data_IF_384047168792
#
_entry.id   IF_384047168792
#
_cell.length_a   1.000
_cell.length_b   1.000
_cell.length_c   1.000
_cell.angle_alpha   90.00
_cell.angle_beta   90.00
_cell.angle_gamma   90.00
#
_symmetry.space_group_name_H-M   'P 1'
#
loop_
_entity.id
_entity.type
_entity.pdbx_description
1 polymer ?
#
# COMPACT_ATOMS: atom_id res chain seq x y z
N UNK A 1 15.56 5.47 -14.41
CA UNK A 1 15.21 6.08 -13.58
C UNK A 1 16.15 6.87 -12.90
N UNK A 2 16.41 8.24 -12.72
CA UNK A 2 16.92 9.19 -11.95
C UNK A 2 17.42 8.89 -10.54
N UNK A 3 19.13 9.16 -9.97
CA UNK A 3 19.28 8.86 -8.90
C UNK A 3 18.05 9.04 -7.45
N UNK A 4 17.45 10.35 -7.98
CA UNK A 4 16.32 10.81 -7.04
C UNK A 4 15.71 9.85 -6.90
N UNK A 5 14.62 9.57 -7.43
CA UNK A 5 13.27 8.59 -7.70
C UNK A 5 14.44 7.46 -6.80
N UNK A 6 15.27 6.56 -7.00
CA UNK A 6 15.67 5.34 -6.42
C UNK A 6 16.04 5.94 -4.96
N UNK A 7 16.04 7.10 -4.19
CA UNK A 7 16.12 7.21 -2.90
C UNK A 7 14.82 7.30 -2.47
N UNK A 8 14.31 8.20 -2.92
CA UNK A 8 12.50 8.15 -3.23
C UNK A 8 11.87 6.88 -3.04
N UNK A 9 12.38 5.91 -3.88
CA UNK A 9 11.28 4.56 -3.59
C UNK A 9 12.26 3.80 -2.59
N UNK A 10 13.73 3.71 -2.25
CA UNK A 10 13.57 3.21 -0.63
C UNK A 10 13.42 3.74 0.98
N UNK A 11 13.08 4.96 0.25
CA UNK A 11 12.54 5.43 1.59
C UNK A 11 11.12 4.91 2.14
N UNK A 12 10.38 4.98 0.74
CA UNK A 12 8.87 4.42 0.70
C UNK A 12 9.33 2.75 1.14
N UNK A 13 9.80 2.14 1.05
CA UNK A 13 10.05 1.13 1.10
C UNK A 13 10.49 0.69 2.51
N UNK A 14 11.35 1.89 3.02
CA UNK A 14 11.71 1.60 4.42
C UNK A 14 10.72 2.32 5.76
N UNK A 15 9.74 3.31 4.97
CA UNK A 15 8.32 3.39 6.08
C UNK A 15 7.48 2.55 5.71
N UNK A 16 7.06 1.67 4.27
CA UNK A 16 6.05 0.34 4.60
C UNK A 16 6.65 -0.62 5.66
N UNK A 17 7.91 -1.00 5.32
CA UNK A 17 8.50 -1.99 6.46
C UNK A 17 8.54 -1.67 7.72
N UNK A 18 8.64 -0.35 8.57
CA UNK A 18 8.31 0.15 9.70
C UNK A 18 7.28 0.05 9.78
N UNK A 19 6.56 0.12 9.29
CA UNK A 19 4.64 0.21 9.27
C UNK A 19 4.10 -1.35 9.32
N UNK A 20 4.51 -2.06 8.98
CA UNK A 20 4.25 -3.87 8.69
C UNK A 20 4.87 -3.84 9.76
N UNK A 21 6.43 -3.49 10.30
CA UNK A 21 6.62 -4.49 11.74
C UNK A 21 6.04 -3.90 12.87
N UNK A 22 5.56 -2.44 13.18
CA UNK A 22 4.54 -2.42 13.79
C UNK A 22 3.01 -2.37 14.06
N UNK A 23 2.85 -3.01 12.55
CA UNK A 23 1.25 -3.84 12.97
C UNK A 23 1.00 -4.87 13.53
N UNK A 24 2.63 -5.97 13.08
CA UNK A 24 2.77 -7.13 13.26
C UNK A 24 3.28 -7.30 14.83
N UNK A 25 3.74 -6.14 15.91
CA UNK A 25 4.10 -6.18 16.80
C UNK A 25 2.75 -5.56 17.53
N UNK A 26 1.63 -4.97 17.27
CA UNK A 26 0.94 -4.36 18.00
C UNK A 26 -0.34 -5.43 17.95
N UNK A 27 -0.44 -5.99 17.02
CA UNK A 27 -1.56 -6.97 16.62
C UNK A 27 -1.22 -8.35 17.04
N UNK A 28 -0.09 -8.18 17.78
CA UNK A 28 0.24 -9.59 18.96
C UNK A 28 -0.70 -9.99 20.00
N UNK A 29 -0.79 -11.66 19.95
CA UNK A 29 -1.82 -12.94 21.09
C UNK A 29 -2.56 -11.72 21.72
N UNK A 30 -2.36 -11.15 22.71
CA UNK A 30 -3.15 -10.23 23.45
C UNK A 30 -3.43 -8.90 23.41
N UNK A 31 -3.49 -8.61 21.90
CA UNK A 31 -3.63 -6.86 22.25
C UNK A 31 -4.50 -6.65 20.90
N UNK A 32 -5.70 -7.24 21.11
CA UNK A 32 -7.09 -6.85 20.29
C UNK A 32 -7.16 -4.91 19.96
N UNK A 33 -6.56 -4.24 20.49
CA UNK A 33 -6.37 -2.69 20.25
C UNK A 33 -6.12 -1.62 19.19
N UNK A 34 -5.59 -2.46 17.77
CA UNK A 34 -4.55 -1.94 16.58
C UNK A 34 -4.94 -2.38 15.40
N UNK A 35 -5.87 -1.93 14.88
CA UNK A 35 -7.21 -1.95 13.58
C UNK A 35 -6.61 -1.44 12.44
N UNK A 36 -5.79 -0.09 13.01
CA UNK A 36 -5.70 0.83 11.90
C UNK A 36 -5.63 0.80 10.85
N UNK A 37 -4.53 -0.37 10.24
CA UNK A 37 -4.40 -0.75 9.31
C UNK A 37 -5.32 -1.39 8.10
N UNK A 38 -6.26 -2.21 9.09
CA UNK A 38 -7.50 -2.41 8.84
C UNK A 38 -8.32 -1.33 8.64
N UNK A 39 -8.57 -0.24 8.83
CA UNK A 39 -9.76 0.85 8.91
C UNK A 39 -9.68 1.85 8.21
N UNK A 40 -8.19 2.08 7.08
CA UNK A 40 -8.41 2.47 6.08
C UNK A 40 -8.43 1.89 4.85
N UNK A 41 -8.84 0.29 4.78
CA UNK A 41 -9.20 -0.79 3.75
C UNK A 41 -10.66 -1.15 4.05
N UNK A 42 -10.84 -1.00 5.09
CA UNK A 42 -12.74 -1.60 5.22
C UNK A 42 -13.57 -0.03 5.88
N UNK A 43 -13.00 0.87 6.23
CA UNK A 43 -14.14 1.57 6.24
C UNK A 43 -14.75 2.53 4.92
N UNK A 44 -15.86 2.30 4.68
CA UNK A 44 -16.81 2.86 3.55
C UNK A 44 -16.55 4.22 3.79
N UNK A 45 -16.44 5.05 3.13
CA UNK A 45 -15.85 5.13 1.25
C UNK A 45 -14.71 4.80 1.20
N UNK A 46 -13.21 4.89 2.31
CA UNK A 46 -12.35 5.14 2.04
C UNK A 46 -11.96 3.55 1.42
N UNK A 47 -12.32 2.82 1.75
CA UNK A 47 -12.31 1.31 0.93
C UNK A 47 -12.65 1.64 -0.77
N UNK A 48 -13.65 2.29 -1.22
CA UNK A 48 -13.84 2.27 -2.46
C UNK A 48 -12.46 2.77 -3.22
N UNK A 49 -12.38 4.09 -2.48
CA UNK A 49 -10.81 5.06 -2.84
C UNK A 49 -9.34 3.95 -3.06
N UNK A 50 -9.34 3.22 -2.00
CA UNK A 50 -8.19 2.83 -2.02
C UNK A 50 -8.20 1.61 -3.40
N UNK A 51 -9.33 0.92 -3.35
CA UNK A 51 -9.56 0.24 -4.77
C UNK A 51 -9.74 0.68 -5.80
N UNK A 52 -10.34 1.86 -6.18
CA UNK A 52 -10.39 2.59 -7.46
C UNK A 52 -9.14 3.21 -7.84
N UNK A 53 -8.21 3.49 -6.62
CA UNK A 53 -6.55 3.88 -6.52
C UNK A 53 -5.44 2.77 -7.15
N UNK A 54 -5.74 1.40 -7.14
CA UNK A 54 -5.33 0.42 -6.77
C UNK A 54 -5.62 -0.52 -8.25
N UNK A 55 -6.81 -0.33 -8.76
CA UNK A 55 -7.11 -0.16 -9.72
C UNK A 55 -6.68 0.82 -11.03
N UNK A 56 -6.55 1.47 -11.12
CA UNK A 56 -6.37 2.79 -12.07
C UNK A 56 -4.88 2.74 -12.11
N UNK A 57 -4.16 2.80 -10.54
CA UNK A 57 -2.86 2.56 -10.93
C UNK A 57 -2.26 1.30 -11.61
N UNK A 58 -2.69 0.13 -11.16
CA UNK A 58 -1.97 -1.21 -11.66
C UNK A 58 -2.53 -1.27 -13.29
N UNK A 59 -3.75 -0.58 -13.91
CA UNK A 59 -4.20 -0.51 -15.29
C UNK A 59 -3.30 0.40 -15.74
N UNK A 60 -3.08 1.89 -15.38
CA UNK A 60 -2.02 2.83 -16.15
C UNK A 60 -0.94 2.14 -16.03
N UNK A 61 0.04 1.59 -15.16
CA UNK A 61 1.58 0.74 -15.25
C UNK A 61 1.33 0.10 -16.30
N UNK A 62 0.54 -1.38 -16.21
CA UNK A 62 0.20 -2.33 -17.46
C UNK A 62 0.38 -1.86 -18.73
N UNK A 63 -0.48 -0.59 -19.01
CA UNK A 63 -0.53 0.27 -20.09
C UNK A 63 0.69 0.49 -20.62
N UNK A 64 1.38 1.56 -19.51
CA UNK A 64 2.48 1.82 -19.80
C UNK A 64 3.60 0.89 -20.42
N UNK A 65 3.49 -0.38 -20.21
CA UNK A 65 4.17 -1.72 -20.70
C UNK A 65 4.01 -1.45 -22.65
N UNK A 66 3.01 -0.91 -23.00
CA UNK A 66 2.50 -1.06 -24.22
C UNK A 66 2.62 0.29 -24.97
N UNK A 67 2.51 1.29 -24.31
CA UNK A 67 2.10 2.63 -24.94
C UNK A 67 3.37 4.09 -24.78
N UNK A 68 4.71 3.56 -25.55
CA UNK A 68 5.39 5.08 -25.16
C UNK A 68 5.27 6.37 -24.85
N UNK A 69 4.21 6.80 -25.44
CA UNK A 69 3.84 7.89 -25.18
C UNK A 69 3.08 8.01 -23.26
N UNK A 70 2.18 6.92 -22.96
CA UNK A 70 1.91 7.05 -21.42
C UNK A 70 3.43 6.81 -20.08
N UNK A 71 4.10 6.51 -20.89
CA UNK A 71 5.86 6.39 -20.25
C UNK A 71 6.21 7.71 -19.44
N UNK A 72 6.19 8.48 -21.14
CA UNK A 72 6.63 9.78 -20.50
C UNK A 72 5.58 10.99 -20.02
N UNK A 73 4.27 10.24 -19.76
CA UNK A 73 3.18 11.21 -19.23
C UNK A 73 3.97 11.84 -17.80
N UNK A 74 3.93 12.89 -17.57
CA UNK A 74 4.02 13.51 -15.74
C UNK A 74 3.25 12.61 -14.97
N UNK A 75 2.01 12.23 -14.96
CA UNK A 75 1.27 11.69 -14.26
C UNK A 75 1.34 9.99 -13.66
N UNK A 76 2.36 9.86 -14.72
CA UNK A 76 2.69 8.48 -14.46
C UNK A 76 3.70 7.84 -13.00
N UNK A 77 3.94 9.24 -12.16
CA UNK A 77 4.46 9.14 -11.31
C UNK A 77 3.19 8.50 -9.95
N UNK A 78 2.16 9.35 -10.36
CA UNK A 78 0.96 9.20 -9.25
C UNK A 78 0.35 7.70 -9.67
N UNK A 79 0.83 7.08 -10.64
CA UNK A 79 0.07 5.48 -10.62
C UNK A 79 1.20 4.83 -10.09
N UNK A 80 2.60 4.83 -10.16
CA UNK A 80 3.27 4.03 -8.92
C UNK A 80 3.46 4.73 -7.58
N UNK A 81 2.67 5.67 -7.14
CA UNK A 81 2.82 6.66 -5.74
C UNK A 81 1.17 5.79 -5.19
N UNK A 82 0.46 5.50 -5.89
CA UNK A 82 -1.10 4.80 -5.74
C UNK A 82 -0.66 3.13 -5.79
N UNK A 83 0.31 2.58 -7.04
CA UNK A 83 0.67 1.18 -6.91
C UNK A 83 1.11 0.96 -5.11
N UNK A 84 2.42 1.85 -5.02
CA UNK A 84 3.25 1.67 -3.25
C UNK A 84 2.25 1.72 -1.99
N UNK A 85 0.96 2.87 -2.42
CA UNK A 85 0.59 2.95 -0.87
C UNK A 85 -0.42 1.46 -1.05
N UNK A 86 -1.06 1.31 -2.03
CA UNK A 86 -1.79 -0.07 -1.87
C UNK A 86 -1.01 -1.00 -1.43
N UNK A 87 -0.13 -1.34 -1.82
CA UNK A 87 1.49 -2.49 -1.61
C UNK A 87 1.33 -2.42 0.11
N UNK A 88 1.65 -1.15 0.09
CA UNK A 88 2.41 -1.19 1.26
C UNK A 88 1.29 -1.31 2.21
N UNK A 89 -0.05 -0.72 2.20
CA UNK A 89 -1.55 -0.84 3.22
C UNK A 89 -1.80 -2.76 3.21
N UNK A 90 -1.87 -3.15 1.90
CA UNK A 90 -1.82 -4.86 1.83
C UNK A 90 -1.30 -5.51 2.63
N UNK A 91 0.33 -5.26 2.65
CA UNK A 91 1.55 -5.86 3.73
C UNK A 91 1.05 -5.73 4.89
N UNK A 92 1.00 -4.34 5.63
CA UNK A 92 0.47 -4.15 7.24
C UNK A 92 -1.01 -4.79 7.15
N UNK A 93 -1.85 -5.29 6.75
CA UNK A 93 -2.77 -6.01 6.91
C UNK A 93 -2.56 -7.53 7.00
N UNK A 94 -1.44 -7.89 5.72
CA UNK A 94 -0.99 -9.56 5.85
C UNK A 94 -0.17 -9.53 7.27
N UNK A 95 0.86 -8.62 7.65
CA UNK A 95 1.59 -8.71 9.10
C UNK A 95 0.63 -8.75 10.03
N UNK A 96 -0.46 -7.99 10.34
CA UNK A 96 -1.12 -8.04 11.30
C UNK A 96 -2.08 -9.33 11.36
N UNK A 97 -2.17 -9.62 9.91
CA UNK A 97 -3.23 -11.55 10.17
C UNK A 97 -2.16 -11.98 10.57
N UNK A 98 -0.58 -12.22 10.21
CA UNK A 98 0.37 -13.21 10.63
C UNK A 98 0.76 -12.96 12.00
N UNK A 99 0.54 -11.99 12.73
CA UNK A 99 0.56 -12.02 14.03
C UNK A 99 -0.53 -12.29 14.99
N UNK A 100 -1.58 -12.37 14.60
CA UNK A 100 -2.94 -12.74 15.92
C UNK A 100 -3.66 -13.45 15.25
N UNK A 101 -3.83 -14.08 13.89
CA UNK A 101 -4.40 -14.55 12.60
C UNK A 101 -5.93 -13.64 12.55
N UNK A 102 -7.09 -14.19 12.42
CA UNK A 102 -7.95 -13.00 11.63
C UNK A 102 -8.20 -12.48 12.61
N UNK A 103 -8.36 -11.67 12.50
CA UNK A 103 -8.23 -10.19 13.20
C UNK A 103 -9.80 -9.74 13.14
N UNK A 104 -9.85 -9.70 14.78
CA UNK A 104 -11.62 -9.44 14.74
C UNK A 104 -11.50 -8.05 15.13
N UNK A 105 -10.93 -7.30 14.22
CA UNK A 105 -11.31 -6.13 13.95
C UNK A 105 -12.40 -4.97 13.97
N UNK A 106 -13.52 -6.00 12.88
CA UNK A 106 -14.53 -5.94 12.40
C UNK A 106 -15.79 -7.08 12.37
#
# INVERSE_FOLDING_TARGET
MTRFKRILVFAHLLLWVGFASAAYLEAGPFRARSCWQLIMLYLPPLQFVFMAIAVISVVTLLMCLFDGKLRMHPRIDLAWHGLILVAGLTACGLAGYAASGPIACL
#
